data_IF_994967282202
#
_entry.id   IF_994967282202
#
_cell.length_a   1.000
_cell.length_b   1.000
_cell.length_c   1.000
_cell.angle_alpha   90.00
_cell.angle_beta   90.00
_cell.angle_gamma   90.00
#
_symmetry.space_group_name_H-M   'P 1'
#
loop_
_entity.id
_entity.type
_entity.pdbx_description
1 polymer ?
#
# COMPACT_ATOMS: atom_id res chain seq x y z
N UNK A 1 57.41 26.27 -46.73
CA UNK A 1 56.97 25.95 -45.38
C UNK A 1 55.93 26.47 -44.72
N UNK A 2 55.25 25.58 -44.95
CA UNK A 2 53.87 26.77 -44.46
C UNK A 2 52.67 25.95 -43.59
N UNK A 3 52.89 26.02 -41.72
CA UNK A 3 52.66 25.55 -41.17
C UNK A 3 51.13 25.17 -40.96
N UNK A 4 50.80 24.30 -40.52
CA UNK A 4 49.64 23.28 -40.29
C UNK A 4 48.87 23.86 -39.35
N UNK A 5 48.22 24.11 -38.97
CA UNK A 5 47.25 24.72 -37.96
C UNK A 5 46.74 23.70 -37.18
N UNK A 6 47.13 22.66 -36.06
CA UNK A 6 46.53 21.97 -35.21
C UNK A 6 45.21 22.44 -34.12
N UNK A 7 44.05 22.71 -34.73
CA UNK A 7 42.65 22.81 -33.92
C UNK A 7 42.75 21.52 -32.77
N UNK A 8 43.27 21.97 -31.88
CA UNK A 8 42.95 20.83 -30.66
C UNK A 8 41.55 21.58 -29.85
N UNK A 9 40.72 20.26 -30.17
CA UNK A 9 39.84 20.72 -29.74
C UNK A 9 39.91 19.84 -28.17
N UNK A 10 39.34 20.47 -27.52
CA UNK A 10 39.29 20.31 -26.02
C UNK A 10 37.77 19.72 -26.20
N UNK A 11 37.34 18.73 -26.28
CA UNK A 11 36.15 18.15 -25.68
C UNK A 11 36.47 18.26 -24.28
N UNK A 12 35.88 19.66 -23.76
CA UNK A 12 35.08 19.35 -22.57
C UNK A 12 34.24 18.00 -22.20
N UNK A 13 34.98 17.30 -21.80
CA UNK A 13 33.91 15.74 -21.48
C UNK A 13 33.37 16.82 -20.27
N UNK A 14 32.32 17.06 -20.30
CA UNK A 14 31.28 17.55 -19.30
C UNK A 14 30.91 16.19 -18.82
N UNK A 15 31.97 15.65 -17.62
CA UNK A 15 31.30 14.63 -16.76
C UNK A 15 29.62 14.68 -16.85
N UNK A 16 29.08 13.95 -16.96
CA UNK A 16 27.49 13.70 -16.90
C UNK A 16 27.43 13.90 -15.22
N UNK A 17 27.62 14.73 -14.52
CA UNK A 17 27.71 14.69 -13.21
C UNK A 17 26.00 14.23 -12.69
N UNK A 18 26.56 12.74 -12.18
CA UNK A 18 25.17 11.96 -11.73
C UNK A 18 24.96 12.82 -10.72
N UNK A 19 23.19 13.31 -10.26
CA UNK A 19 22.72 14.02 -9.60
C UNK A 19 23.81 13.50 -7.75
N UNK A 20 24.00 14.55 -7.13
CA UNK A 20 24.68 14.56 -5.68
C UNK A 20 23.38 14.17 -5.06
N UNK A 21 24.07 13.48 -3.47
CA UNK A 21 23.49 13.38 -2.82
C UNK A 21 22.62 14.87 -2.20
N UNK A 22 23.72 15.89 -2.19
CA UNK A 22 23.56 17.40 -1.15
C UNK A 22 22.61 17.73 -2.34
N UNK A 23 22.47 17.78 -3.54
CA UNK A 23 21.44 18.23 -4.20
C UNK A 23 20.14 18.01 -4.55
N UNK A 24 20.21 16.86 -4.16
CA UNK A 24 18.80 15.84 -3.93
C UNK A 24 18.26 16.27 -2.40
N UNK A 25 18.84 16.42 -1.37
CA UNK A 25 18.37 16.94 -0.23
C UNK A 25 18.13 18.33 -0.25
N UNK A 26 19.16 19.53 -1.10
CA UNK A 26 18.82 20.59 -1.12
C UNK A 26 17.42 20.68 -2.10
N UNK A 27 17.23 20.24 -2.97
CA UNK A 27 16.18 20.01 -3.82
C UNK A 27 14.66 19.75 -3.09
N UNK A 28 14.33 18.34 -2.28
CA UNK A 28 13.76 18.03 -1.38
C UNK A 28 13.60 18.69 -0.89
N UNK A 29 14.49 19.26 0.15
CA UNK A 29 14.08 20.68 1.29
C UNK A 29 13.32 21.65 0.88
N UNK A 30 13.27 22.51 -0.33
CA UNK A 30 12.28 23.05 -0.51
C UNK A 30 10.77 22.98 -0.80
N UNK A 31 10.57 21.59 -0.76
CA UNK A 31 9.04 21.01 -1.23
C UNK A 31 8.62 21.34 0.20
N UNK A 32 7.27 21.96 0.17
CA UNK A 32 6.56 22.30 1.24
C UNK A 32 4.97 21.02 0.93
N UNK A 33 4.73 21.37 -0.69
CA UNK A 33 3.41 20.71 -1.25
C UNK A 33 3.70 19.66 -2.43
N UNK A 34 2.50 18.61 -1.72
CA UNK A 34 3.06 17.85 -2.92
C UNK A 34 3.06 18.07 -3.96
N UNK A 35 2.09 18.77 -4.85
CA UNK A 35 2.38 19.62 -6.41
C UNK A 35 3.60 19.88 -7.02
N UNK A 36 4.18 20.57 -5.92
CA UNK A 36 5.75 21.19 -6.21
C UNK A 36 6.82 19.77 -6.99
N UNK A 37 6.43 18.54 -6.50
CA UNK A 37 6.81 17.26 -6.86
C UNK A 37 7.01 17.09 -8.02
N UNK A 38 5.93 17.67 -9.15
CA UNK A 38 5.43 17.55 -10.03
C UNK A 38 6.40 18.46 -11.10
N UNK A 39 6.73 19.70 -10.62
CA UNK A 39 7.53 20.87 -11.09
C UNK A 39 9.05 20.64 -10.83
N UNK A 40 9.21 19.93 -9.85
CA UNK A 40 11.05 19.40 -9.33
C UNK A 40 10.77 18.02 -10.67
N UNK A 41 10.02 17.34 -10.93
CA UNK A 41 10.09 16.31 -12.15
C UNK A 41 10.30 16.99 -13.26
N UNK A 42 9.64 18.14 -13.67
CA UNK A 42 9.65 18.75 -15.05
C UNK A 42 10.82 19.68 -15.18
N UNK A 43 11.25 20.01 -14.17
CA UNK A 43 13.20 20.93 -13.88
C UNK A 43 14.46 20.22 -14.20
N UNK A 44 14.48 19.02 -13.57
CA UNK A 44 14.80 17.86 -13.63
C UNK A 44 14.50 16.35 -14.37
N UNK A 45 14.34 16.46 -15.39
CA UNK A 45 14.12 15.15 -16.40
C UNK A 45 15.37 13.82 -16.09
N UNK A 46 16.03 14.23 -15.72
CA UNK A 46 17.01 12.91 -15.55
C UNK A 46 17.30 12.71 -14.12
N UNK A 47 16.16 13.07 -13.05
CA UNK A 47 16.77 12.70 -12.05
C UNK A 47 15.45 11.34 -11.57
N UNK A 48 15.89 10.48 -10.94
CA UNK A 48 14.93 9.57 -10.28
C UNK A 48 14.03 10.12 -9.17
N UNK A 49 13.18 11.05 -9.44
CA UNK A 49 11.96 11.24 -8.94
C UNK A 49 10.56 10.83 -8.86
N UNK A 50 10.49 10.23 -7.67
CA UNK A 50 9.25 9.34 -7.84
C UNK A 50 8.37 9.88 -6.47
N UNK A 51 6.67 9.68 -6.00
CA UNK A 51 6.17 10.12 -5.52
C UNK A 51 5.63 8.68 -4.35
N UNK A 52 6.17 8.26 -3.55
CA UNK A 52 5.45 7.26 -2.79
C UNK A 52 4.47 7.62 -1.21
N UNK A 53 3.34 6.79 -1.39
CA UNK A 53 2.53 6.88 0.39
C UNK A 53 2.66 5.64 0.71
N UNK A 54 2.99 5.99 2.25
CA UNK A 54 3.31 4.83 3.41
C UNK A 54 1.84 4.06 3.93
N UNK A 55 1.89 3.58 3.94
CA UNK A 55 0.76 2.12 5.07
C UNK A 55 0.86 2.76 6.09
N UNK A 56 -0.64 2.71 6.79
CA UNK A 56 -0.82 3.47 8.69
C UNK A 56 0.45 2.06 9.26
N UNK A 57 0.62 1.26 8.98
CA UNK A 57 1.60 0.68 9.77
C UNK A 57 2.87 0.83 9.18
N UNK A 58 3.55 0.90 7.98
CA UNK A 58 4.80 1.59 7.38
C UNK A 58 4.98 2.74 8.11
N UNK A 59 4.20 3.41 7.86
CA UNK A 59 4.05 5.38 8.42
C UNK A 59 4.69 5.83 9.97
N UNK A 60 3.88 4.18 10.96
CA UNK A 60 4.32 4.40 12.12
C UNK A 60 6.02 4.10 12.70
N UNK A 61 6.79 3.51 11.77
CA UNK A 61 8.17 2.79 11.61
C UNK A 61 9.51 4.14 11.06
N UNK A 62 8.55 4.98 10.76
CA UNK A 62 9.51 6.02 9.59
C UNK A 62 9.80 7.22 10.80
N UNK A 63 10.95 7.42 10.40
CA UNK A 63 11.46 8.55 11.52
C UNK A 63 11.76 9.62 10.07
N UNK A 64 11.58 11.03 10.25
CA UNK A 64 12.13 11.89 9.76
C UNK A 64 12.42 12.88 10.42
N UNK A 65 13.24 13.92 9.85
CA UNK A 65 13.86 14.76 10.59
C UNK A 65 13.32 16.34 10.66
N UNK A 66 13.75 17.13 11.72
CA UNK A 66 12.77 18.10 11.74
C UNK A 66 12.47 19.37 10.55
N UNK A 67 13.71 18.79 9.50
CA UNK A 67 12.83 19.13 8.26
C UNK A 67 12.03 18.18 6.96
N UNK A 68 11.16 16.90 8.00
CA UNK A 68 10.74 16.20 7.38
C UNK A 68 11.31 15.42 5.97
N UNK A 69 12.90 15.25 6.75
CA UNK A 69 13.93 14.38 5.70
C UNK A 69 14.28 13.39 6.24
N UNK A 70 14.19 12.30 5.77
CA UNK A 70 14.73 10.93 5.79
C UNK A 70 15.76 10.62 4.53
N UNK A 71 16.81 9.61 5.38
CA UNK A 71 18.11 8.92 4.38
C UNK A 71 17.86 7.96 4.25
N UNK A 72 17.85 7.33 3.32
CA UNK A 72 18.20 5.43 3.09
C UNK A 72 19.07 5.49 2.03
N UNK A 73 20.37 4.47 3.15
CA UNK A 73 21.39 4.07 2.60
C UNK A 73 21.36 2.60 2.26
N UNK A 74 21.43 2.27 1.23
CA UNK A 74 21.67 0.76 0.74
C UNK A 74 23.38 0.89 -0.22
N UNK A 75 23.79 -0.34 -0.51
CA UNK A 75 24.74 -0.49 -1.24
C UNK A 75 24.95 -0.19 -2.59
N UNK A 76 24.18 -0.39 -3.58
CA UNK A 76 23.58 0.19 -4.70
C UNK A 76 23.20 1.69 -4.89
N UNK A 77 22.60 2.39 -3.97
CA UNK A 77 21.82 3.58 -4.35
C UNK A 77 22.01 4.55 -2.84
N UNK A 78 21.61 5.93 -2.99
CA UNK A 78 20.92 6.32 -1.44
C UNK A 78 19.53 7.05 -1.94
N UNK A 79 18.73 7.01 -1.10
CA UNK A 79 17.19 7.14 -1.70
C UNK A 79 17.25 7.99 0.11
N UNK A 80 16.36 9.53 -1.04
CA UNK A 80 16.01 11.33 -0.31
C UNK A 80 15.03 11.10 -0.17
N UNK A 81 13.91 11.17 1.11
CA UNK A 81 12.65 11.65 0.90
C UNK A 81 12.29 12.31 2.04
N UNK A 82 11.57 13.37 1.38
CA UNK A 82 10.26 14.36 2.17
C UNK A 82 9.33 13.99 2.45
N UNK A 83 9.18 13.72 3.67
CA UNK A 83 7.32 13.84 4.12
C UNK A 83 6.71 15.33 3.37
N UNK A 84 5.80 15.35 2.75
CA UNK A 84 5.22 16.21 2.11
C UNK A 84 3.77 16.60 2.35
N UNK A 85 2.91 15.18 3.16
CA UNK A 85 1.26 15.03 3.52
C UNK A 85 1.27 13.77 4.37
N UNK A 86 0.92 14.14 4.99
CA UNK A 86 0.13 13.78 6.47
C UNK A 86 -1.67 13.17 6.28
N UNK A 87 -2.21 12.57 5.81
CA UNK A 87 -3.41 12.19 5.56
C UNK A 87 -4.05 11.26 6.56
N UNK A 88 -5.38 11.34 6.93
CA UNK A 88 -5.82 10.04 7.61
C UNK A 88 -7.10 9.58 6.64
N UNK A 89 -6.60 7.82 6.84
CA UNK A 89 -7.50 6.82 5.88
C UNK A 89 -8.39 5.82 7.43
N UNK A 90 -9.56 5.72 7.46
CA UNK A 90 -10.07 4.52 7.71
C UNK A 90 -9.24 2.93 7.68
N UNK A 91 -9.27 2.33 8.59
CA UNK A 91 -8.94 0.96 8.07
C UNK A 91 -10.05 0.23 9.18
N UNK A 92 -10.18 -1.28 8.77
CA UNK A 92 -10.78 -1.72 9.48
C UNK A 92 -10.36 -3.19 9.87
N UNK A 93 -10.59 -3.93 10.93
CA UNK A 93 -10.44 -5.41 11.00
C UNK A 93 -11.43 -6.22 10.97
N UNK A 94 -11.58 -7.20 10.60
CA UNK A 94 -12.77 -8.55 10.32
C UNK A 94 -11.93 -9.45 10.06
N UNK A 95 -12.80 -10.85 10.64
CA UNK A 95 -12.67 -12.36 10.39
C UNK A 95 -13.65 -12.69 9.22
N UNK A 96 -13.21 -13.47 8.16
CA UNK A 96 -13.64 -14.16 7.20
C UNK A 96 -13.59 -15.18 7.28
N UNK A 97 -14.76 -16.01 6.20
CA UNK A 97 -14.57 -17.15 5.73
C UNK A 97 -14.49 -16.70 4.08
N UNK A 98 -13.79 -17.60 3.28
CA UNK A 98 -14.04 -17.51 2.16
C UNK A 98 -14.52 -18.92 1.38
N UNK A 99 -15.53 -18.76 0.60
CA UNK A 99 -16.13 -19.65 -0.02
C UNK A 99 -15.68 -19.46 -1.80
N UNK A 100 -15.01 -20.46 -2.32
CA UNK A 100 -14.23 -20.18 -3.73
C UNK A 100 -15.61 -20.72 -4.76
N UNK A 101 -16.32 -20.02 -4.77
CA UNK A 101 -17.70 -19.92 -6.57
C UNK A 101 -17.29 -21.15 -7.33
N UNK A 102 -15.90 -21.18 -7.69
CA UNK A 102 -15.21 -22.15 -8.96
C UNK A 102 -15.06 -23.29 -8.58
N UNK A 103 -15.17 -23.90 -7.07
CA UNK A 103 -15.38 -25.43 -6.31
C UNK A 103 -16.69 -25.40 -6.54
N UNK A 104 -17.85 -24.76 -6.29
CA UNK A 104 -19.14 -25.52 -6.03
C UNK A 104 -20.27 -24.41 -6.49
N UNK A 105 -21.38 -24.57 -6.65
CA UNK A 105 -22.26 -24.22 -7.25
C UNK A 105 -22.72 -23.27 -5.87
N UNK A 106 -23.89 -21.73 -6.46
CA UNK A 106 -24.09 -20.99 -5.45
C UNK A 106 -25.16 -21.56 -4.40
N UNK A 107 -25.91 -22.51 -5.05
CA UNK A 107 -26.83 -22.69 -4.08
C UNK A 107 -26.00 -23.64 -3.00
N UNK A 108 -25.04 -24.26 -3.24
CA UNK A 108 -24.57 -25.10 -1.70
C UNK A 108 -23.61 -24.26 -0.89
N UNK A 109 -23.30 -22.78 -2.34
CA UNK A 109 -22.66 -21.67 -1.23
C UNK A 109 -23.22 -21.09 -0.22
N UNK A 110 -24.74 -20.69 -0.73
CA UNK A 110 -25.28 -19.95 0.07
C UNK A 110 -26.06 -21.39 1.32
N UNK A 111 -26.30 -22.57 0.91
CA UNK A 111 -26.10 -23.61 2.07
C UNK A 111 -25.22 -23.51 3.48
N UNK A 112 -23.95 -23.53 2.73
CA UNK A 112 -22.64 -23.92 3.59
C UNK A 112 -22.78 -22.45 4.62
N UNK A 113 -23.02 -20.80 4.17
CA UNK A 113 -23.33 -19.72 4.68
C UNK A 113 -24.28 -19.44 5.87
N UNK A 114 -25.50 -20.35 5.75
CA UNK A 114 -26.61 -20.40 6.70
C UNK A 114 -26.39 -21.36 7.58
N UNK A 115 -25.41 -22.36 7.67
CA UNK A 115 -24.51 -23.60 7.98
C UNK A 115 -23.94 -23.15 9.02
N UNK A 116 -22.65 -21.92 8.44
CA UNK A 116 -21.75 -21.39 9.16
C UNK A 116 -22.44 -20.47 10.28
N UNK A 117 -23.99 -19.97 9.61
CA UNK A 117 -24.03 -18.83 10.74
C UNK A 117 -24.74 -19.23 11.37
N UNK A 118 -25.62 -20.64 11.87
CA UNK A 118 -26.27 -21.36 12.48
C UNK A 118 -25.37 -21.50 13.52
N UNK A 119 -24.00 -22.28 13.17
CA UNK A 119 -23.04 -22.80 14.03
C UNK A 119 -22.38 -21.83 15.01
N UNK A 120 -22.31 -20.17 14.08
CA UNK A 120 -21.50 -18.85 14.81
C UNK A 120 -23.01 -18.78 15.88
N UNK A 121 -24.53 -18.83 15.72
CA UNK A 121 -25.47 -18.61 16.65
C UNK A 121 -25.52 -19.72 17.49
N UNK A 122 -24.98 -20.94 17.81
CA UNK A 122 -24.64 -22.03 18.07
C UNK A 122 -23.60 -21.23 19.33
N UNK A 123 -22.73 -20.16 19.52
CA UNK A 123 -21.92 -20.02 20.24
C UNK A 123 -20.40 -20.84 19.95
N UNK A 124 -20.56 -21.61 18.54
CA UNK A 124 -19.46 -22.20 17.93
C UNK A 124 -18.12 -20.76 17.62
N UNK A 125 -17.02 -21.02 18.16
CA UNK A 125 -16.28 -19.68 18.12
C UNK A 125 -16.22 -19.77 16.21
N UNK A 126 -16.27 -18.37 15.84
CA UNK A 126 -16.13 -18.17 14.54
C UNK A 126 -14.58 -18.50 14.17
N UNK A 127 -13.45 -18.28 14.88
CA UNK A 127 -12.02 -19.02 14.33
C UNK A 127 -11.92 -20.30 13.97
N UNK A 128 -12.61 -21.29 14.81
CA UNK A 128 -12.77 -22.77 14.41
C UNK A 128 -13.60 -22.90 13.43
N UNK A 129 -14.96 -22.30 13.01
CA UNK A 129 -15.46 -22.14 11.48
C UNK A 129 -14.47 -21.64 10.32
N UNK A 130 -14.04 -20.45 10.74
CA UNK A 130 -13.20 -20.27 9.53
C UNK A 130 -12.13 -21.19 9.59
N UNK A 131 -11.27 -22.12 10.60
CA UNK A 131 -10.44 -23.02 10.05
C UNK A 131 -11.01 -24.12 9.28
N UNK A 132 -12.65 -24.48 9.17
CA UNK A 132 -13.34 -25.80 8.97
C UNK A 132 -13.20 -25.44 7.27
N UNK A 133 -14.24 -24.04 7.05
CA UNK A 133 -15.08 -23.45 6.13
C UNK A 133 -14.01 -22.91 5.09
N UNK A 134 -13.01 -22.19 5.60
CA UNK A 134 -12.20 -21.41 4.73
C UNK A 134 -11.04 -21.52 3.83
N UNK A 135 -11.85 -21.40 2.02
CA UNK A 135 -10.87 -22.01 1.40
C UNK A 135 -9.56 -20.83 1.14
N UNK A 136 -9.99 -19.57 2.69
CA UNK A 136 -8.28 -18.97 2.16
C UNK A 136 -7.15 -19.20 3.28
N UNK A 137 -5.93 -18.97 2.75
CA UNK A 137 -4.79 -19.03 3.69
C UNK A 137 -5.09 -18.42 5.22
N UNK A 138 -5.95 -17.81 5.26
CA UNK A 138 -5.84 -16.45 6.97
C UNK A 138 -6.74 -17.73 7.69
N UNK A 139 -7.47 -18.96 6.65
CA UNK A 139 -8.17 -19.86 7.74
C UNK A 139 -7.36 -20.38 9.07
N UNK A 140 -6.16 -20.41 8.50
CA UNK A 140 -5.07 -20.79 9.56
C UNK A 140 -5.05 -19.92 10.88
N UNK A 141 -5.27 -18.82 11.18
CA UNK A 141 -5.07 -17.70 11.93
C UNK A 141 -6.69 -17.70 12.65
N UNK A 142 -7.86 -18.11 12.35
CA UNK A 142 -9.49 -18.38 12.63
C UNK A 142 -9.63 -17.16 11.61
N UNK A 143 -9.52 -17.11 10.25
CA UNK A 143 -10.29 -15.63 9.24
C UNK A 143 -9.84 -14.63 9.69
N UNK A 144 -8.95 -14.18 10.59
CA UNK A 144 -9.21 -12.71 10.89
C UNK A 144 -7.60 -12.09 9.91
N UNK A 145 -7.85 -10.69 9.66
CA UNK A 145 -7.21 -10.12 8.03
C UNK A 145 -6.47 -8.99 8.71
N UNK A 146 -6.50 -8.99 10.33
CA UNK A 146 -5.71 -7.49 10.72
C UNK A 146 -6.12 -6.56 10.72
N UNK A 147 -5.67 -5.27 10.92
CA UNK A 147 -6.00 -4.25 10.26
C UNK A 147 -5.42 -3.80 8.77
N UNK A 148 -6.34 -3.32 8.21
CA UNK A 148 -5.97 -3.03 6.94
C UNK A 148 -6.77 -1.74 6.50
N UNK A 149 -6.08 -0.70 6.01
CA UNK A 149 -6.80 0.13 5.57
C UNK A 149 -7.78 0.41 4.26
N UNK A 150 -8.86 0.99 4.31
CA UNK A 150 -9.70 0.99 3.12
C UNK A 150 -9.32 1.32 1.76
N UNK A 151 -9.94 1.29 0.45
CA UNK A 151 -9.10 0.72 -0.75
C UNK A 151 -8.42 -0.75 -0.65
N UNK A 152 -7.89 -1.37 0.44
CA UNK A 152 -7.18 -2.89 -0.17
C UNK A 152 -8.03 -3.72 -0.51
N UNK A 153 -9.48 -3.93 -0.23
CA UNK A 153 -10.49 -4.79 -0.19
C UNK A 153 -10.91 -4.36 -1.52
N UNK A 154 -11.76 -5.37 -2.46
CA UNK A 154 -12.72 -5.19 -3.46
C UNK A 154 -13.78 -4.38 -2.66
N UNK A 155 -14.32 -3.63 -3.38
CA UNK A 155 -15.66 -2.65 -2.94
C UNK A 155 -16.78 -2.86 -2.65
N UNK A 156 -17.36 -4.41 -3.26
CA UNK A 156 -18.46 -4.75 -2.56
C UNK A 156 -17.82 -5.52 -1.01
N UNK A 157 -16.73 -5.90 -0.81
CA UNK A 157 -16.66 -6.41 0.38
C UNK A 157 -16.25 -5.17 1.69
N UNK A 158 -15.92 -4.25 0.54
CA UNK A 158 -15.37 -3.34 2.08
C UNK A 158 -17.20 -2.66 2.28
N UNK A 159 -17.74 -2.25 0.81
CA UNK A 159 -19.13 -1.44 1.45
C UNK A 159 -19.74 -2.52 2.47
N UNK A 160 -19.66 -3.78 2.29
CA UNK A 160 -20.44 -4.55 3.57
C UNK A 160 -20.12 -3.98 4.58
N UNK A 161 -18.60 -4.10 4.82
CA UNK A 161 -18.15 -3.44 6.47
C UNK A 161 -18.59 -2.61 6.47
N UNK A 162 -18.60 -1.21 5.58
CA UNK A 162 -19.18 0.19 6.39
C UNK A 162 -20.51 -0.24 6.51
N UNK A 163 -21.52 -0.87 5.72
CA UNK A 163 -22.54 -1.17 6.74
C UNK A 163 -23.01 -1.43 7.62
N UNK A 164 -22.06 -2.50 8.23
CA UNK A 164 -22.07 -3.24 9.35
C UNK A 164 -21.32 -2.64 10.75
N UNK A 165 -22.01 -2.92 12.22
CA UNK A 165 -21.30 -2.98 13.01
C UNK A 165 -20.31 -3.15 13.96
N UNK A 166 -19.81 -3.06 14.60
CA UNK A 166 -18.83 -4.29 15.79
C UNK A 166 -19.42 -5.51 15.68
N UNK A 167 -19.16 -6.68 15.54
CA UNK A 167 -19.60 -8.11 16.12
C UNK A 167 -21.20 -8.17 15.48
N UNK A 168 -21.38 -8.05 14.28
CA UNK A 168 -22.59 -7.95 13.09
C UNK A 168 -21.36 -9.33 12.79
N UNK A 169 -22.24 -10.40 12.20
CA UNK A 169 -21.93 -11.42 11.19
C UNK A 169 -23.25 -11.16 9.90
N UNK A 170 -22.44 -10.95 8.81
CA UNK A 170 -23.16 -10.60 7.28
C UNK A 170 -22.35 -11.41 6.43
N UNK A 171 -22.79 -11.51 5.43
CA UNK A 171 -22.53 -12.19 4.01
C UNK A 171 -22.11 -11.06 3.12
N UNK A 172 -21.18 -10.76 2.24
CA UNK A 172 -20.53 -10.23 1.08
C UNK A 172 -20.32 -11.38 0.11
N UNK A 173 -20.64 -10.66 -1.30
CA UNK A 173 -19.66 -11.47 -2.38
C UNK A 173 -19.40 -10.31 -4.10
N UNK A 174 -18.86 -11.07 -4.36
CA UNK A 174 -17.85 -10.52 -5.75
C UNK A 174 -17.88 -11.05 -7.12
N UNK A 175 -18.91 -11.44 -7.70
CA UNK A 175 -19.05 -12.02 -8.85
C UNK A 175 -18.74 -11.30 -10.26
N UNK A 176 -17.87 -11.30 -10.80
CA UNK A 176 -17.14 -10.52 -11.91
C UNK A 176 -16.42 -11.75 -12.89
N UNK A 177 -17.16 -11.98 -14.17
CA UNK A 177 -16.33 -12.92 -14.96
C UNK A 177 -16.77 -13.70 -14.76
N UNK A 178 -14.81 -14.99 -14.50
CA UNK A 178 -15.06 -15.93 -13.66
C UNK A 178 -14.29 -15.56 -12.58
N UNK A 179 -14.28 -14.54 -11.63
CA UNK A 179 -14.33 -14.16 -10.05
C UNK A 179 -15.69 -14.82 -9.80
N UNK A 180 -15.46 -16.08 -8.90
CA UNK A 180 -17.04 -15.84 -7.52
C UNK A 180 -16.50 -16.44 -6.66
N UNK A 181 -16.33 -15.15 -5.69
CA UNK A 181 -15.54 -14.99 -4.46
C UNK A 181 -17.22 -14.76 -3.16
N UNK A 182 -17.36 -15.80 -2.36
CA UNK A 182 -18.53 -15.58 -1.21
C UNK A 182 -17.54 -15.53 -0.32
N UNK A 183 -17.83 -14.56 0.64
CA UNK A 183 -17.80 -14.62 2.11
C UNK A 183 -18.48 -15.15 3.26
N UNK A 184 -18.19 -15.45 4.45
CA UNK A 184 -19.10 -14.72 5.55
C UNK A 184 -18.04 -13.87 6.59
N UNK A 185 -18.73 -13.16 7.00
CA UNK A 185 -17.61 -12.12 7.71
C UNK A 185 -18.15 -11.65 9.12
N UNK A 186 -17.01 -12.17 9.85
CA UNK A 186 -18.11 -11.15 11.22
C UNK A 186 -16.80 -9.94 11.68
N UNK A 187 -17.28 -8.50 11.76
CA UNK A 187 -16.29 -7.80 12.36
C UNK A 187 -16.12 -7.40 13.33
N UNK A 188 -14.73 -7.24 14.25
CA UNK A 188 -14.29 -7.86 15.18
C UNK A 188 -14.06 -6.78 15.90
N UNK A 189 -13.84 -5.29 15.02
CA UNK A 189 -13.35 -4.36 15.81
C UNK A 189 -14.57 -3.19 15.05
N UNK A 190 -14.35 -2.04 15.63
CA UNK A 190 -14.97 -0.78 15.29
C UNK A 190 -14.14 -0.16 14.50
N UNK A 191 -14.71 0.60 13.27
CA UNK A 191 -13.88 1.35 12.41
C UNK A 191 -12.47 2.44 13.35
N UNK A 192 -11.17 2.27 13.04
CA UNK A 192 -10.40 3.27 13.04
C UNK A 192 -9.49 4.22 12.09
N UNK A 193 -9.12 5.50 12.71
CA UNK A 193 -8.65 6.27 11.61
C UNK A 193 -7.54 6.18 12.30
N UNK A 194 -6.66 5.84 10.37
CA UNK A 194 -5.37 6.28 10.85
C UNK A 194 -4.14 6.73 10.06
N UNK A 195 -2.80 7.21 10.42
CA UNK A 195 -2.00 8.07 9.41
C UNK A 195 -1.80 7.20 8.49
N UNK A 196 -1.76 8.16 7.08
CA UNK A 196 -1.05 7.34 6.39
C UNK A 196 -0.12 9.00 5.61
N UNK A 197 1.63 8.70 5.04
CA UNK A 197 2.17 9.19 5.01
C UNK A 197 2.60 9.45 3.29
N UNK A 198 2.55 10.83 2.70
CA UNK A 198 2.90 10.83 1.29
C UNK A 198 4.25 11.80 1.21
N UNK A 199 5.53 11.21 0.00
CA UNK A 199 6.45 11.82 -0.07
C UNK A 199 6.84 11.85 -1.17
N UNK A 200 7.94 12.33 -1.19
CA UNK A 200 8.64 12.45 -2.55
C UNK A 200 9.74 12.32 -1.97
N UNK A 201 10.30 11.34 -3.39
CA UNK A 201 11.77 10.84 -3.35
C UNK A 201 12.21 11.21 -4.53
N UNK A 202 14.24 10.80 -4.02
CA UNK A 202 14.91 10.73 -5.41
C UNK A 202 15.57 10.16 -5.28
N UNK A 203 16.10 9.23 -6.15
CA UNK A 203 17.01 7.97 -5.98
C UNK A 203 18.12 8.17 -6.24
N UNK A 204 19.63 8.50 -5.87
CA UNK A 204 21.11 7.97 -6.51
C UNK A 204 21.48 7.18 -6.81
N UNK A 205 21.74 6.61 -7.68
CA UNK A 205 22.53 5.60 -7.88
C UNK A 205 24.08 5.50 -7.77
N UNK A 206 24.79 4.42 -6.60
CA UNK A 206 26.07 4.19 -6.57
C UNK A 206 26.42 3.73 -7.88
N UNK A 207 27.23 4.55 -8.64
CA UNK A 207 28.15 3.79 -9.19
C UNK A 207 29.51 2.96 -8.70
#
# INVERSE_FOLDING_TARGET
MKFSWIIILLFFCTTSFGQSDEEATRALKKLIFLHQLDSLKKAHPNWEITQNTYSPDDSKTLNYDTNGLREIKNASQTIMEKLLQKDSILEFRVSYIYLNGSKMPKNKIDSLRDEIKNKYTANVPFSELAKEYSDDPSAKNGGDLGWFPSGRMVASFESAIKAHKKDDLFFAEYVEGSREWYFVILKTYEDRKSEIITVGQIRNKKN
#
